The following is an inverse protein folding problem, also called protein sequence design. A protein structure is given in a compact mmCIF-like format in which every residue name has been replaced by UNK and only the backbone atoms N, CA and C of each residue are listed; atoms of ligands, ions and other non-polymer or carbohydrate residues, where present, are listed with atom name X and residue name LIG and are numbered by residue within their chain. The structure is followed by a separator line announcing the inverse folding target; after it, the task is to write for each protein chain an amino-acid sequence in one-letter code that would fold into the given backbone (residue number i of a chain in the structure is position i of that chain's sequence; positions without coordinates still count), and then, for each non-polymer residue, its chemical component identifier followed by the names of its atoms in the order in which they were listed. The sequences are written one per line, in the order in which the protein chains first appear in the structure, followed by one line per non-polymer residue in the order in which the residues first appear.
data_IF_104123589797
#
_entry.id   IF_104123589797
#
_cell.length_a   1.000
_cell.length_b   1.000
_cell.length_c   1.000
_cell.angle_alpha   90.00
_cell.angle_beta   90.00
_cell.angle_gamma   90.00
#
_symmetry.space_group_name_H-M   'P 1'
#
loop_
_entity.id
_entity.type
_entity.pdbx_description
1 polymer ?
#
# COMPACT_ATOMS: atom_id res chain seq x y z
N UNK A 1 5.01 -11.56 -12.83
CA UNK A 1 4.01 -11.08 -11.83
C UNK A 1 3.70 -11.52 -11.01
N UNK A 2 4.51 -11.03 -9.68
CA UNK A 2 4.68 -11.72 -8.39
C UNK A 2 3.36 -11.58 -7.82
N UNK A 3 2.89 -12.33 -6.54
CA UNK A 3 1.07 -11.82 -6.05
C UNK A 3 0.85 -10.87 -5.61
N UNK A 4 1.92 -9.59 -5.33
CA UNK A 4 1.70 -8.59 -5.02
C UNK A 4 1.42 -7.58 -6.28
N UNK A 5 2.29 -7.80 -7.57
CA UNK A 5 1.70 -7.02 -8.77
C UNK A 5 0.61 -7.20 -9.66
N UNK A 6 -0.22 -9.08 -9.11
CA UNK A 6 -1.54 -9.12 -9.59
C UNK A 6 -2.94 -8.29 -8.39
N UNK A 7 -2.35 -8.40 -7.01
CA UNK A 7 -3.13 -7.45 -6.11
C UNK A 7 -2.99 -6.12 -6.72
N UNK A 8 -2.11 -5.39 -7.30
CA UNK A 8 -1.86 -3.84 -7.23
C UNK A 8 -2.36 -3.83 -8.75
N UNK A 9 -2.71 -4.26 -9.42
CA UNK A 9 -3.47 -4.21 -11.10
C UNK A 9 -5.06 -4.46 -10.87
N UNK A 10 -5.62 -5.20 -9.54
CA UNK A 10 -6.67 -5.43 -9.19
C UNK A 10 -7.25 -4.16 -8.64
N UNK A 11 -6.49 -3.90 -7.90
CA UNK A 11 -7.32 -3.38 -6.54
C UNK A 11 -6.69 -1.34 -6.87
N UNK A 12 -5.67 -1.47 -7.50
CA UNK A 12 -5.50 0.26 -8.01
C UNK A 12 -5.69 0.16 -8.86
N UNK A 13 -4.94 -0.25 -10.46
CA UNK A 13 -5.16 -0.09 -11.48
C UNK A 13 -6.20 -0.09 -12.01
N UNK A 14 -7.18 -0.97 -12.07
CA UNK A 14 -8.85 -1.12 -12.78
C UNK A 14 -9.27 -0.05 -12.17
N UNK A 15 -9.59 -0.32 -10.79
CA UNK A 15 -10.38 1.01 -10.76
C UNK A 15 -9.94 2.31 -10.62
N UNK A 16 -8.73 3.01 -10.71
CA UNK A 16 -8.78 3.89 -11.11
C UNK A 16 -8.74 5.27 -10.36
N UNK A 17 -9.38 6.19 -11.19
CA UNK A 17 -10.21 7.46 -10.57
C UNK A 17 -10.95 7.30 -10.11
N UNK A 18 -11.98 6.35 -10.22
CA UNK A 18 -13.47 5.41 -9.45
C UNK A 18 -13.71 6.45 -8.29
N UNK A 19 -12.61 6.07 -7.59
CA UNK A 19 -12.08 5.68 -6.02
C UNK A 19 -11.07 7.04 -5.46
N UNK A 20 -11.27 6.86 -4.10
CA UNK A 20 -10.47 8.25 -3.68
C UNK A 20 -9.27 7.39 -3.28
N UNK A 21 -8.38 8.32 -3.51
CA UNK A 21 -6.75 7.05 -2.87
C UNK A 21 -6.81 6.86 -1.92
N UNK A 22 -7.66 7.13 -0.83
CA UNK A 22 -7.58 6.18 0.65
C UNK A 22 -8.42 5.11 0.45
N UNK A 23 -9.09 4.81 -0.40
CA UNK A 23 -10.60 3.41 -0.60
C UNK A 23 -9.52 2.78 -1.33
N UNK A 24 -8.79 3.04 -2.33
CA UNK A 24 -7.71 2.43 -3.11
C UNK A 24 -6.75 1.88 -2.22
N UNK A 25 -5.92 2.55 -1.80
CA UNK A 25 -4.84 1.88 -0.67
C UNK A 25 -5.35 1.27 0.40
N UNK A 26 -6.75 1.32 0.88
CA UNK A 26 -6.93 0.66 1.72
C UNK A 26 -7.98 -0.80 0.92
N UNK A 27 -7.96 -0.80 -0.01
CA UNK A 27 -8.29 -2.04 -0.76
C UNK A 27 -7.41 -3.07 -0.75
N UNK A 28 -6.05 -2.68 -1.36
CA UNK A 28 -5.00 -2.93 -2.05
C UNK A 28 -3.84 -3.75 -0.44
N UNK A 29 -3.93 -2.66 1.12
CA UNK A 29 -3.60 -2.99 2.07
C UNK A 29 -4.22 -4.14 3.42
N UNK A 30 -5.80 -4.15 3.04
CA UNK A 30 -6.41 -4.54 3.28
C UNK A 30 -6.79 -4.40 4.50
N UNK A 31 -6.33 -3.00 5.23
CA UNK A 31 -6.28 -2.06 6.05
C UNK A 31 -6.17 -0.51 6.09
N UNK A 32 -6.59 0.40 6.59
CA UNK A 32 -6.69 1.62 6.42
C UNK A 32 -5.24 2.13 6.59
N UNK A 33 -4.96 3.48 5.44
CA UNK A 33 -3.11 3.78 5.24
C UNK A 33 -2.65 3.98 6.86
N UNK A 34 -1.62 3.95 7.46
CA UNK A 34 -0.55 4.13 8.68
C UNK A 34 0.17 4.27 8.63
N UNK A 35 0.39 5.92 8.97
CA UNK A 35 2.34 6.43 9.14
C UNK A 35 3.00 5.69 9.80
N UNK A 36 2.75 4.87 11.01
CA UNK A 36 3.32 4.38 11.89
C UNK A 36 3.93 2.92 11.28
N UNK A 37 3.42 2.40 10.60
CA UNK A 37 4.25 1.31 9.75
C UNK A 37 4.98 1.62 8.67
N UNK A 38 5.15 2.74 8.21
CA UNK A 38 5.76 3.62 7.50
C UNK A 38 7.28 3.67 8.50
N UNK A 39 7.09 4.33 9.40
CA UNK A 39 7.88 5.01 10.52
C UNK A 39 8.72 3.72 10.70
N UNK A 40 7.62 2.15 11.12
CA UNK A 40 8.97 1.35 11.91
C UNK A 40 9.50 1.11 10.85
N UNK A 41 9.18 0.91 9.33
CA UNK A 41 9.82 -0.02 8.32
C UNK A 41 11.37 1.18 8.29
N UNK A 42 10.84 2.46 8.15
CA UNK A 42 12.68 3.36 7.63
C UNK A 42 13.48 3.54 8.90
N UNK A 43 12.88 3.01 10.57
CA UNK A 43 13.74 2.62 11.31
C UNK A 43 14.48 1.40 11.32
N UNK A 44 13.94 0.24 10.74
CA UNK A 44 14.74 -0.70 10.90
C UNK A 44 15.25 -0.93 9.93
N UNK A 45 15.41 0.06 8.61
CA UNK A 45 16.40 0.15 7.19
C UNK A 45 17.25 0.97 7.44
N UNK A 46 17.22 1.61 8.08
CA UNK A 46 18.06 3.22 8.39
C UNK A 46 18.71 3.27 9.59
N UNK A 47 17.94 3.16 10.41
CA UNK A 47 18.54 3.68 11.96
C UNK A 47 19.30 2.31 12.77
N UNK A 48 21.00 2.17 12.38
CA UNK A 48 21.81 0.80 13.06
C UNK A 48 22.60 0.67 11.76
N UNK A 49 23.08 1.73 10.88
CA UNK A 49 24.03 1.35 9.97
C UNK A 49 24.59 2.83 10.27
#
# INVERSE_FOLDING_TARGET
DGPAAMRYRKTILEPGGTASANTLVKNFLGRPQQYEATKKWINAEFVGK
#
